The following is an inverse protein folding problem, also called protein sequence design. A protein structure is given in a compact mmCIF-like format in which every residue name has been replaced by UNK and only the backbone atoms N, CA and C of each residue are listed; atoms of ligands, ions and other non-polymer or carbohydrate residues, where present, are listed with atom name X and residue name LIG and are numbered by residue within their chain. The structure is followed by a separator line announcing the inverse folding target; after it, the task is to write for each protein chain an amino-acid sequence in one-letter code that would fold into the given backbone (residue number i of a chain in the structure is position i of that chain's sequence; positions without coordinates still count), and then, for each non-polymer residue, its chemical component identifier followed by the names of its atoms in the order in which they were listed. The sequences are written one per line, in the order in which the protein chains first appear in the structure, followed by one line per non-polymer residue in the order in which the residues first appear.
data_IF_399270509885
#
_entry.id   IF_399270509885
#
_cell.length_a   1.000
_cell.length_b   1.000
_cell.length_c   1.000
_cell.angle_alpha   90.00
_cell.angle_beta   90.00
_cell.angle_gamma   90.00
#
_symmetry.space_group_name_H-M   'P 1'
#
loop_
_entity.id
_entity.type
_entity.pdbx_description
1 polymer ?
#
# COMPACT_ATOMS: atom_id res chain seq x y z
N UNK A 1 3.87 12.92 -18.46
CA UNK A 1 4.81 12.32 -17.39
C UNK A 1 4.23 11.03 -17.49
N UNK A 2 5.41 10.04 -17.28
CA UNK A 2 4.93 8.42 -17.01
C UNK A 2 4.82 8.03 -15.55
N UNK A 3 3.51 8.04 -15.37
CA UNK A 3 3.49 8.02 -13.86
C UNK A 3 3.56 6.13 -13.73
N UNK A 4 4.57 5.52 -14.26
CA UNK A 4 5.10 4.47 -14.11
C UNK A 4 5.42 4.04 -12.68
N UNK A 5 5.05 3.53 -11.51
CA UNK A 5 5.61 3.19 -10.42
C UNK A 5 6.80 2.41 -10.44
N UNK A 6 7.32 1.83 -11.70
CA UNK A 6 8.83 1.10 -11.94
C UNK A 6 10.13 2.15 -11.62
N UNK A 7 9.57 3.37 -11.79
CA UNK A 7 10.74 4.63 -11.36
C UNK A 7 11.37 4.07 -10.14
N UNK A 8 10.49 3.96 -9.20
CA UNK A 8 10.46 3.65 -7.62
C UNK A 8 11.08 2.21 -7.02
N UNK A 9 11.21 1.17 -7.93
CA UNK A 9 11.36 0.16 -7.80
C UNK A 9 12.82 -0.14 -6.94
N UNK A 10 14.14 1.23 -6.91
CA UNK A 10 14.92 0.86 -5.81
C UNK A 10 14.65 1.21 -4.50
N UNK A 11 13.91 2.64 -4.35
CA UNK A 11 13.22 2.30 -3.15
C UNK A 11 12.66 1.54 -2.31
N UNK A 12 11.46 0.98 -3.12
CA UNK A 12 10.87 -0.12 -2.73
C UNK A 12 11.76 -1.82 -3.00
N UNK A 13 12.98 -1.61 -2.97
CA UNK A 13 13.85 -2.90 -2.39
C UNK A 13 14.21 -2.56 -1.44
N UNK A 14 14.30 -0.99 -0.83
CA UNK A 14 14.71 -0.95 -0.25
C UNK A 14 14.32 -0.23 1.31
N UNK A 15 12.87 -0.04 0.80
CA UNK A 15 12.01 0.24 2.36
C UNK A 15 11.25 -1.21 2.29
N UNK A 16 10.53 -2.17 1.39
CA UNK A 16 10.16 -3.29 1.72
C UNK A 16 11.01 -4.10 2.48
N UNK A 17 12.59 -4.50 2.30
CA UNK A 17 13.71 -5.07 2.90
C UNK A 17 13.89 -4.55 4.84
N UNK A 18 13.53 -2.84 4.93
CA UNK A 18 13.39 -2.44 6.26
C UNK A 18 12.33 -2.50 6.66
N UNK A 19 11.12 -2.78 6.63
CA UNK A 19 9.94 -3.14 6.97
C UNK A 19 9.70 -4.90 7.20
N UNK A 20 10.58 -5.39 6.63
CA UNK A 20 10.90 -6.78 6.27
C UNK A 20 9.51 -7.43 5.22
N UNK A 21 8.61 -7.09 4.30
CA UNK A 21 8.24 -7.51 3.90
C UNK A 21 8.37 -7.99 2.24
N UNK A 22 7.60 -8.44 1.33
CA UNK A 22 7.84 -8.46 0.12
C UNK A 22 7.76 -7.62 -0.84
N UNK A 23 9.17 -7.29 -1.56
CA UNK A 23 8.70 -5.94 -2.60
C UNK A 23 8.43 -6.18 -3.73
N UNK A 24 8.19 -7.63 -3.93
CA UNK A 24 6.94 -7.69 -5.73
C UNK A 24 5.52 -7.47 -4.51
N UNK A 25 4.88 -7.85 -3.68
CA UNK A 25 3.46 -7.23 -3.30
C UNK A 25 3.76 -5.78 -3.15
N UNK A 26 4.77 -4.85 -2.48
CA UNK A 26 4.79 -3.93 -2.08
C UNK A 26 4.71 -2.58 -3.71
N UNK A 27 5.31 -3.61 -4.65
CA UNK A 27 5.72 -2.81 -6.05
C UNK A 27 3.92 -2.68 -6.50
N UNK A 28 3.79 -4.08 -6.02
CA UNK A 28 2.14 -4.58 -7.36
C UNK A 28 1.42 -3.98 -6.39
N UNK A 29 1.05 -2.87 -5.06
CA UNK A 29 0.66 -2.47 -4.64
C UNK A 29 0.38 -0.84 -4.55
N UNK A 30 1.67 -0.06 -5.31
CA UNK A 30 1.85 0.87 -6.14
C UNK A 30 1.11 1.18 -7.44
N UNK A 31 1.30 -0.13 -8.60
CA UNK A 31 0.35 -0.09 -9.67
C UNK A 31 -0.89 -0.44 -9.39
N UNK A 32 -1.60 -0.96 -8.68
CA UNK A 32 -2.83 -1.01 -8.17
C UNK A 32 -2.94 0.80 -7.98
N UNK A 33 -2.67 1.50 -7.29
CA UNK A 33 -2.82 3.04 -6.87
C UNK A 33 -2.36 3.83 -8.17
N UNK A 34 -1.61 3.63 -9.14
CA UNK A 34 -1.28 4.00 -9.87
C UNK A 34 -2.31 4.24 -10.95
N UNK A 35 -3.67 4.32 -10.66
CA UNK A 35 -5.14 4.18 -11.64
C UNK A 35 -5.49 5.91 -11.81
N UNK A 36 -4.82 6.89 -10.87
CA UNK A 36 -5.04 7.99 -11.12
C UNK A 36 -3.64 8.72 -11.37
N UNK A 37 -3.67 9.94 -12.02
CA UNK A 37 -2.35 10.91 -11.57
C UNK A 37 -1.63 11.05 -9.99
N UNK A 38 -0.93 11.10 -9.66
CA UNK A 38 -0.21 11.57 -8.29
C UNK A 38 0.62 12.85 -8.55
N UNK A 39 0.17 13.47 -9.34
CA UNK A 39 0.78 15.13 -9.35
C UNK A 39 0.44 16.27 -7.80
N UNK A 40 2.01 15.81 -7.70
CA UNK A 40 1.95 17.16 -6.13
C UNK A 40 0.88 17.91 -6.13
N UNK A 41 1.34 18.67 -6.94
CA UNK A 41 0.69 19.95 -7.40
C UNK A 41 -1.17 19.74 -7.37
N UNK A 42 -1.33 18.98 -8.05
CA UNK A 42 -3.18 18.59 -7.67
C UNK A 42 -3.29 17.86 -6.94
N UNK A 43 -2.68 16.88 -6.00
CA UNK A 43 -2.95 16.44 -4.44
C UNK A 43 -3.24 17.50 -3.74
N UNK A 44 -2.06 18.55 -3.56
CA UNK A 44 -2.09 19.37 -2.31
C UNK A 44 -3.38 20.13 -3.19
N UNK A 45 -3.94 20.49 -4.39
CA UNK A 45 -5.70 21.07 -4.43
C UNK A 45 -6.56 20.40 -3.95
N UNK A 46 -6.39 19.23 -4.58
CA UNK A 46 -7.46 18.22 -3.80
C UNK A 46 -7.45 18.04 -2.22
N UNK A 47 -6.38 18.29 -1.57
CA UNK A 47 -5.99 18.05 -0.08
C UNK A 47 -6.78 18.97 0.64
N UNK A 48 -6.98 20.65 -0.24
CA UNK A 48 -7.71 21.73 0.55
C UNK A 48 -8.88 21.27 0.16
N UNK A 49 -9.53 20.60 -0.92
CA UNK A 49 -11.10 20.39 -1.33
C UNK A 49 -11.49 19.08 -0.30
N UNK A 50 -10.71 18.16 0.20
CA UNK A 50 -11.32 16.62 0.97
C UNK A 50 -10.05 17.13 1.51
N UNK A 51 -9.85 16.51 2.58
CA UNK A 51 -8.87 16.70 3.75
C UNK A 51 -8.76 15.10 4.27
N UNK A 52 -9.83 14.48 4.23
CA UNK A 52 -10.00 12.77 5.15
C UNK A 52 -9.21 12.01 3.13
N UNK A 53 -9.28 12.52 1.90
CA UNK A 53 -8.58 11.95 1.05
C UNK A 53 -7.32 11.24 1.36
N UNK A 54 -6.80 9.87 -0.13
CA UNK A 54 -5.71 9.64 0.44
C UNK A 54 -4.69 9.95 -0.66
N UNK A 55 -3.31 10.35 -0.06
CA UNK A 55 -2.45 10.75 -0.98
C UNK A 55 -1.27 9.94 -1.41
N UNK A 56 0.08 10.29 -2.23
CA UNK A 56 1.36 9.74 -2.57
C UNK A 56 0.87 8.73 -3.43
N UNK A 57 2.03 8.17 -3.89
CA UNK A 57 1.72 7.25 -5.13
C UNK A 57 1.33 5.89 -4.07
N UNK A 58 1.34 5.61 -3.28
CA UNK A 58 0.66 4.78 -2.09
C UNK A 58 -0.71 4.63 -2.21
N UNK A 59 -1.27 5.90 -2.35
CA UNK A 59 -2.90 6.30 -1.70
C UNK A 59 -3.15 6.13 -0.70
N UNK A 60 -2.26 6.31 0.08
CA UNK A 60 -2.52 6.18 2.20
C UNK A 60 -3.19 7.51 2.53
N UNK A 61 -4.61 6.47 3.37
CA UNK A 61 -5.08 7.57 4.16
C UNK A 61 -4.29 8.34 5.36
N UNK A 62 -5.12 9.42 5.93
CA UNK A 62 -4.13 10.09 7.09
C UNK A 62 -4.21 9.00 8.12
N UNK A 63 -5.05 8.22 8.37
CA UNK A 63 -5.52 7.56 9.83
C UNK A 63 -4.76 6.41 9.93
N UNK A 64 -4.41 5.59 8.46
CA UNK A 64 -3.05 4.52 8.68
C UNK A 64 -1.94 5.17 8.41
N UNK A 65 -2.08 6.62 7.90
CA UNK A 65 -0.57 6.99 7.82
C UNK A 65 -0.14 7.56 9.22
N UNK A 66 -1.30 7.88 10.42
CA UNK A 66 -0.86 8.17 11.83
C UNK A 66 -0.63 7.06 12.83
N UNK A 67 -1.33 6.40 12.61
CA UNK A 67 -1.12 5.06 13.13
C UNK A 67 0.46 4.39 12.85
N UNK A 68 0.76 4.20 11.73
CA UNK A 68 1.83 3.01 11.08
C UNK A 68 3.15 4.26 11.53
N UNK A 69 3.39 5.33 11.68
CA UNK A 69 4.03 6.10 11.37
C UNK A 69 4.63 6.40 13.53
N UNK A 70 3.66 5.59 14.04
CA UNK A 70 4.51 5.68 15.46
C UNK A 70 5.25 5.09 16.20
N UNK A 71 6.24 5.28 16.46
CA UNK A 71 7.80 4.92 16.63
C UNK A 71 9.24 4.47 16.09
N UNK A 72 8.38 4.91 14.80
CA UNK A 72 9.41 4.91 13.82
C UNK A 72 10.04 6.16 13.23
N UNK A 73 11.29 5.91 12.35
CA UNK A 73 12.14 7.29 12.19
C UNK A 73 11.00 8.24 11.84
N UNK A 74 10.28 7.81 11.05
CA UNK A 74 9.55 9.12 10.36
C UNK A 74 8.08 9.42 11.53
N UNK A 75 8.45 9.16 12.46
CA UNK A 75 7.45 9.56 13.43
C UNK A 75 6.65 11.17 13.34
N UNK A 76 7.85 11.73 13.12
CA UNK A 76 7.71 12.93 13.33
C UNK A 76 7.08 13.86 11.98
N UNK A 77 6.87 12.96 10.84
CA UNK A 77 6.30 13.38 9.41
C UNK A 77 4.85 13.38 9.22
N UNK A 78 4.49 14.53 8.74
CA UNK A 78 3.29 14.34 8.52
C UNK A 78 2.69 13.94 7.39
N UNK A 79 1.50 13.20 7.42
CA UNK A 79 0.77 12.90 6.42
C UNK A 79 0.83 13.70 4.95
N UNK A 80 0.75 15.26 5.09
CA UNK A 80 0.80 16.08 4.01
C UNK A 80 2.05 16.01 3.52
N UNK A 81 2.70 14.88 3.91
CA UNK A 81 4.80 15.21 3.38
C UNK A 81 4.35 14.07 1.80
N UNK A 82 3.20 13.24 1.55
CA UNK A 82 3.29 12.16 1.08
C UNK A 82 3.13 12.27 -0.43
N UNK A 83 2.58 13.64 -0.98
CA UNK A 83 2.41 14.30 -2.53
C UNK A 83 4.20 14.73 -2.76
N UNK A 84 5.10 14.94 -1.84
CA UNK A 84 5.98 15.09 -2.11
C UNK A 84 7.37 14.76 -1.79
N UNK A 85 7.23 13.45 -1.28
CA UNK A 85 8.43 12.47 -0.65
C UNK A 85 7.80 10.93 -1.18
N UNK A 86 7.80 10.68 -2.49
CA UNK A 86 7.75 8.97 -2.75
C UNK A 86 8.22 8.25 -1.91
N UNK A 87 9.45 8.83 -1.50
CA UNK A 87 10.50 7.70 -0.58
C UNK A 87 9.21 7.75 1.05
N UNK A 88 9.15 8.70 1.64
CA UNK A 88 8.31 8.93 2.26
C UNK A 88 6.81 7.80 2.07
N UNK A 89 6.49 8.16 1.23
CA UNK A 89 5.22 7.46 0.70
C UNK A 89 4.96 5.63 0.78
N UNK A 90 6.40 5.61 -0.02
CA UNK A 90 7.08 3.94 -0.26
C UNK A 90 7.09 3.20 1.56
N UNK A 91 7.61 4.04 2.06
CA UNK A 91 8.52 3.47 3.76
C UNK A 91 7.47 3.54 4.54
N UNK A 92 6.13 4.36 4.28
CA UNK A 92 4.78 3.90 5.07
C UNK A 92 4.12 2.78 4.79
N UNK A 93 4.04 2.90 3.69
CA UNK A 93 3.33 1.47 2.84
C UNK A 93 3.56 0.29 3.32
N UNK A 94 5.44 0.66 3.28
CA UNK A 94 6.02 -0.69 3.15
C UNK A 94 5.75 -1.41 4.94
N UNK A 95 6.24 -0.76 5.87
CA UNK A 95 5.61 -0.48 7.47
C UNK A 95 4.39 -0.50 8.00
N UNK A 96 3.01 -0.26 6.70
CA UNK A 96 1.25 -0.99 7.03
C UNK A 96 1.23 -2.27 6.62
N UNK A 97 2.21 -2.51 5.47
CA UNK A 97 1.93 -3.87 5.09
C UNK A 97 3.03 -5.19 6.20
N UNK A 98 3.93 -4.55 7.05
CA UNK A 98 3.84 -4.92 8.31
C UNK A 98 3.10 -4.99 9.51
N UNK A 99 2.56 -4.35 9.81
CA UNK A 99 1.79 -3.80 10.87
C UNK A 99 0.24 -5.06 10.42
N UNK A 100 0.26 -4.98 9.09
CA UNK A 100 -1.20 -5.86 8.65
C UNK A 100 -0.94 -7.34 8.58
N UNK A 101 0.97 -7.69 8.65
CA UNK A 101 0.75 -9.24 8.79
C UNK A 101 1.03 -9.38 10.12
N UNK A 102 1.14 -8.28 10.81
CA UNK A 102 1.88 -8.70 12.58
C UNK A 102 -0.05 -9.29 13.07
N UNK A 103 -0.95 -8.60 12.23
CA UNK A 103 -2.30 -8.63 12.63
C UNK A 103 -3.05 -9.49 12.37
N UNK A 104 -2.41 -10.66 11.31
CA UNK A 104 -3.02 -11.75 10.42
C UNK A 104 -3.27 -12.67 11.59
N UNK A 105 -4.46 -13.32 11.51
CA UNK A 105 -4.44 -14.85 12.26
C UNK A 105 -3.38 -16.08 12.25
N UNK A 106 -2.89 -16.77 13.62
CA UNK A 106 -2.09 -17.68 13.09
C UNK A 106 -2.12 -18.73 12.24
N UNK A 107 -3.56 -18.86 12.13
CA UNK A 107 -4.19 -20.46 11.12
C UNK A 107 -5.36 -19.24 10.43
N UNK A 108 -4.55 -18.97 9.37
CA UNK A 108 -6.01 -18.99 8.31
C UNK A 108 -6.45 -19.61 8.17
N UNK A 109 -7.88 -19.69 7.64
CA UNK A 109 -8.66 -20.83 7.47
C UNK A 109 -8.88 -20.36 5.88
N UNK A 110 -9.34 -19.32 5.15
CA UNK A 110 -9.94 -18.56 4.04
C UNK A 110 -8.57 -19.38 2.60
N UNK A 111 -9.64 -18.84 1.88
CA UNK A 111 -8.65 -19.24 0.65
C UNK A 111 -7.86 -18.54 -0.06
N UNK A 112 -7.26 -17.19 0.27
CA UNK A 112 -6.47 -16.19 0.30
C UNK A 112 -4.57 -16.34 0.56
N UNK A 113 -4.29 -16.57 -0.15
CA UNK A 113 -2.46 -16.45 0.60
C UNK A 113 -2.16 -15.43 1.39
N UNK A 114 -1.32 -15.04 1.57
CA UNK A 114 -0.71 -14.13 2.63
C UNK A 114 -0.76 -12.82 1.88
N UNK A 115 -0.41 -12.55 0.49
CA UNK A 115 0.01 -11.58 -0.11
C UNK A 115 -0.93 -10.93 -0.53
N UNK A 116 -2.37 -12.07 -0.92
CA UNK A 116 -3.81 -11.35 -1.40
C UNK A 116 -4.20 -11.06 0.08
N UNK A 117 -4.31 -10.99 0.99
CA UNK A 117 -4.89 -11.01 2.65
C UNK A 117 -4.53 -9.70 2.79
N UNK A 118 -2.91 -9.56 3.14
CA UNK A 118 -2.43 -8.27 3.22
C UNK A 118 -2.45 -7.12 1.85
N UNK A 119 -2.88 -7.40 0.68
CA UNK A 119 -3.62 -6.15 -0.21
C UNK A 119 -5.21 -6.13 -0.42
N UNK A 120 -5.62 -7.22 0.38
CA UNK A 120 -7.25 -7.10 1.17
C UNK A 120 -7.23 -5.67 1.74
N UNK A 121 -6.48 -5.74 2.97
CA UNK A 121 -5.91 -5.37 4.43
C UNK A 121 -5.72 -3.50 3.99
N UNK A 122 -4.33 -3.91 3.27
CA UNK A 122 -4.44 -2.46 2.36
C UNK A 122 -5.42 -1.48 1.69
N UNK A 123 -6.25 -2.11 1.05
CA UNK A 123 -7.84 -1.76 0.59
C UNK A 123 -8.74 -1.16 0.95
N UNK A 124 -9.12 -2.29 2.71
CA UNK A 124 -10.56 -2.55 3.01
C UNK A 124 -9.91 -2.43 4.53
N UNK A 125 -8.54 -2.26 5.24
CA UNK A 125 -8.23 -2.47 6.33
C UNK A 125 -7.95 -3.41 7.00
N UNK A 126 -7.69 -3.59 8.48
CA UNK A 126 -7.18 -4.76 8.74
C UNK A 126 -8.12 -5.70 9.87
N UNK A 127 -9.48 -5.27 9.78
CA UNK A 127 -11.03 -6.04 10.53
C UNK A 127 -11.23 -6.77 9.19
N UNK A 128 -10.81 -6.44 7.85
CA UNK A 128 -11.96 -6.76 6.68
C UNK A 128 -11.33 -7.90 6.37
N UNK A 129 -9.74 -7.51 6.24
CA UNK A 129 -8.69 -8.24 6.01
C UNK A 129 -8.64 -10.01 7.27
N UNK A 130 -8.78 -9.60 8.44
CA UNK A 130 -9.15 -10.93 9.25
C UNK A 130 -10.46 -11.82 8.82
N UNK A 131 -11.38 -10.33 8.87
CA UNK A 131 -12.68 -11.31 8.03
C UNK A 131 -12.28 -12.21 7.02
N UNK A 132 -11.58 -12.08 6.33
CA UNK A 132 -11.34 -12.62 4.74
C UNK A 132 -10.27 -13.74 5.19
N UNK A 133 -9.36 -13.83 6.15
CA UNK A 133 -8.68 -14.61 6.61
C UNK A 133 -9.73 -15.62 7.05
N UNK A 134 -10.40 -15.78 7.11
CA UNK A 134 -11.33 -16.69 8.09
C UNK A 134 -12.26 -16.95 6.88
N UNK A 135 -12.35 -16.86 6.27
CA UNK A 135 -12.96 -17.40 4.74
C UNK A 135 -14.42 -16.35 4.56
N UNK A 136 -14.63 -15.12 5.18
CA UNK A 136 -15.79 -14.22 3.95
C UNK A 136 -15.49 -13.90 3.12
N UNK A 137 -16.06 -13.79 2.17
CA UNK A 137 -16.06 -13.74 0.68
C UNK A 137 -15.68 -11.97 0.60
N UNK A 138 -15.00 -11.51 -0.15
CA UNK A 138 -14.51 -10.06 -0.25
C UNK A 138 -15.91 -9.91 -1.15
N UNK A 139 -16.39 -8.47 -1.08
CA UNK A 139 -17.28 -7.60 -1.61
C UNK A 139 -16.51 -7.07 -3.47
N UNK A 140 -17.54 -6.81 -4.53
CA UNK A 140 -17.63 -6.51 -5.84
C UNK A 140 -16.12 -5.54 -6.08
N UNK A 141 -15.81 -4.40 -5.23
CA UNK A 141 -14.66 -3.27 -5.47
C UNK A 141 -13.32 -4.46 -4.47
N UNK A 142 -13.55 -5.21 -3.48
CA UNK A 142 -12.24 -5.82 -2.67
C UNK A 142 -11.97 -6.91 -4.02
N UNK A 143 -12.50 -7.74 -4.53
CA UNK A 143 -12.28 -8.19 -5.74
C UNK A 143 -11.69 -7.54 -6.44
N UNK A 144 -12.48 -6.96 -7.42
CA UNK A 144 -11.32 -5.90 -8.43
C UNK A 144 -10.30 -5.31 -8.05
N UNK A 145 -9.94 -5.11 -6.80
CA UNK A 145 -8.56 -4.88 -6.30
C UNK A 145 -7.79 -6.16 -6.35
N UNK A 146 -8.12 -6.67 -6.25
CA UNK A 146 -7.77 -8.66 -6.23
C UNK A 146 -7.08 -9.00 -7.88
N UNK A 147 -8.20 -8.47 -8.17
CA UNK A 147 -8.04 -8.76 -10.11
C UNK A 147 -6.77 -8.17 -10.31
N UNK A 148 -6.89 -6.98 -10.36
CA UNK A 148 -6.11 -6.10 -10.48
C UNK A 148 -4.39 -6.00 -10.01
N UNK A 149 -4.36 -6.57 -8.36
CA UNK A 149 -3.32 -7.38 -8.31
C UNK A 149 -2.43 -8.06 -8.97
N UNK A 150 -3.17 -9.05 -8.95
CA UNK A 150 -3.20 -10.78 -9.96
C UNK A 150 -2.65 -9.77 -11.23
N UNK A 151 -2.58 -9.07 -12.30
CA UNK A 151 -2.53 -8.60 -13.27
C UNK A 151 -1.38 -7.93 -13.24
N UNK A 152 -1.37 -7.03 -11.80
CA UNK A 152 0.00 -6.21 -12.07
C UNK A 152 1.31 -7.51 -11.68
N UNK A 153 0.66 -8.43 -11.20
CA UNK A 153 2.01 -9.25 -10.10
C UNK A 153 3.31 -9.60 -10.98
N UNK A 154 2.99 -9.99 -12.22
CA UNK A 154 4.54 -10.27 -13.14
C UNK A 154 4.95 -8.92 -13.55
N UNK A 155 4.30 -8.32 -13.82
CA UNK A 155 5.20 -6.91 -14.08
C UNK A 155 5.90 -5.83 -12.52
N UNK A 156 4.85 -5.81 -11.77
CA UNK A 156 5.61 -5.48 -10.13
C UNK A 156 7.02 -6.66 -10.36
N UNK A 157 7.02 -8.08 -9.94
CA UNK A 157 8.00 -8.53 -9.56
C UNK A 157 9.22 -8.69 -10.93
N UNK A 158 9.42 -7.54 -11.88
CA UNK A 158 9.74 -7.95 -12.86
C UNK A 158 10.28 -6.34 -12.87
N UNK A 159 9.99 -5.30 -11.94
CA UNK A 159 10.11 -4.18 -12.00
C UNK A 159 11.15 -4.07 -11.08
N UNK A 160 10.81 -5.06 -9.80
CA UNK A 160 11.90 -4.93 -8.52
C UNK A 160 13.08 -5.97 -8.41
N UNK A 161 13.23 -7.16 -9.61
CA UNK A 161 14.33 -8.08 -9.40
C UNK A 161 15.33 -6.91 -10.28
N UNK A 162 16.38 -7.30 -9.43
CA UNK A 162 17.49 -6.25 -8.97
C UNK A 162 18.76 -7.79 -8.79
#
# INVERSE_FOLDING_TARGET
MNNDPAHFAAPVVARAKEAKVDPQLLMAILYNEAYKPHDPDLEREWQRMKPDSAFGIANMHKAAFDEVKQGRDFAARSWQDLPDDPDLAIEAAAWHLHDLEASLPKEPSGPFTKDELLALGYNTGAGNMGAFARGVKPGSMARSYLDRLHDNWAKAGRAVRH
#
